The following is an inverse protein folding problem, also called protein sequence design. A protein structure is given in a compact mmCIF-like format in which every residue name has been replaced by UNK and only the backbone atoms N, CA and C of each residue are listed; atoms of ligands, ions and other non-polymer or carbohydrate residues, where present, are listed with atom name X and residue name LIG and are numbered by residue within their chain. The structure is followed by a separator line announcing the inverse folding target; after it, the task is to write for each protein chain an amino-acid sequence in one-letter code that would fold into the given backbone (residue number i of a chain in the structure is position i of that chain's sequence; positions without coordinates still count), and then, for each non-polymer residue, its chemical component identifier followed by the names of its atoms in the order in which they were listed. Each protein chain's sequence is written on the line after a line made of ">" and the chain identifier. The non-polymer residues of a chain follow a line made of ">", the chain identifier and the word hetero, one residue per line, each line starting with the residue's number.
data_IF_790876258736
#
_entry.id   IF_790876258736
#
_cell.length_a   1.000
_cell.length_b   1.000
_cell.length_c   1.000
_cell.angle_alpha   90.00
_cell.angle_beta   90.00
_cell.angle_gamma   90.00
#
_symmetry.space_group_name_H-M   'P 1'
#
loop_
_entity.id
_entity.type
_entity.pdbx_description
1 polymer ?
#
# COMPACT_ATOMS: atom_id res chain seq x y z
N UNK A 1 -13.99 8.84 51.52
CA UNK A 1 -14.80 7.58 51.49
C UNK A 1 -15.30 7.39 50.09
N UNK A 2 -14.90 5.88 49.52
CA UNK A 2 -15.36 4.85 48.70
C UNK A 2 -15.72 5.62 47.37
N UNK A 3 -14.62 5.22 46.42
CA UNK A 3 -14.75 3.85 45.54
C UNK A 3 -15.85 3.89 44.35
N UNK A 4 -14.74 3.84 42.81
CA UNK A 4 -16.00 3.13 41.88
C UNK A 4 -15.83 3.10 40.77
N UNK A 5 -14.40 2.26 40.15
CA UNK A 5 -14.21 2.41 38.77
C UNK A 5 -13.50 0.65 39.17
N UNK A 6 -14.08 -0.47 38.59
CA UNK A 6 -13.98 -1.68 38.49
C UNK A 6 -12.87 -1.86 37.08
N UNK A 7 -11.69 -3.15 37.60
CA UNK A 7 -11.64 -3.53 36.30
C UNK A 7 -11.74 -4.81 35.80
N UNK A 8 -11.98 -5.02 34.72
CA UNK A 8 -12.26 -6.15 34.02
C UNK A 8 -11.17 -6.95 33.70
N UNK A 9 -10.69 -7.80 34.07
CA UNK A 9 -9.61 -8.65 34.11
C UNK A 9 -10.22 -9.11 33.13
N UNK A 10 -9.82 -10.14 31.87
CA UNK A 10 -10.08 -11.02 30.96
C UNK A 10 -9.18 -11.89 30.97
N UNK A 11 -9.35 -12.92 31.38
CA UNK A 11 -8.15 -14.22 31.82
C UNK A 11 -8.34 -14.94 30.04
N UNK A 12 -7.37 -14.65 29.63
CA UNK A 12 -7.17 -15.75 28.44
C UNK A 12 -6.88 -17.47 28.59
N UNK A 13 -7.56 -18.16 29.07
CA UNK A 13 -7.26 -19.39 28.59
C UNK A 13 -6.92 -19.92 27.04
N UNK A 14 -5.50 -20.60 27.34
CA UNK A 14 -4.78 -21.62 26.08
C UNK A 14 -6.20 -22.52 25.41
N UNK A 15 -6.59 -22.44 24.21
CA UNK A 15 -6.91 -23.56 23.51
C UNK A 15 -6.30 -24.67 23.83
N UNK A 16 -6.62 -25.75 23.26
CA UNK A 16 -5.66 -26.79 23.09
C UNK A 16 -5.45 -27.42 22.12
N UNK A 17 -4.31 -27.94 22.43
CA UNK A 17 -3.23 -28.49 21.26
C UNK A 17 -3.58 -30.00 20.05
N UNK A 18 -3.91 -29.70 18.93
CA UNK A 18 -4.29 -30.97 18.14
C UNK A 18 -3.05 -31.68 17.74
N UNK A 19 -3.26 -33.22 17.94
CA UNK A 19 -2.07 -33.98 17.82
C UNK A 19 -2.52 -34.27 16.95
N UNK A 20 -1.06 -34.01 15.27
CA UNK A 20 -0.96 -35.00 14.65
C UNK A 20 -0.35 -35.74 14.45
N UNK A 21 -0.34 -37.24 14.07
CA UNK A 21 0.51 -38.45 14.53
C UNK A 21 1.47 -38.59 13.26
N UNK A 22 2.34 -39.20 13.82
CA UNK A 22 3.75 -39.19 12.64
C UNK A 22 3.34 -40.65 12.23
N UNK A 23 3.35 -40.38 10.76
CA UNK A 23 3.01 -41.79 9.87
C UNK A 23 4.52 -41.61 8.52
N UNK A 24 5.35 -42.49 9.11
CA UNK A 24 6.46 -42.25 8.40
C UNK A 24 6.03 -43.15 6.84
N UNK A 25 6.31 -42.46 6.10
CA UNK A 25 6.35 -42.96 4.50
C UNK A 25 7.93 -42.85 3.56
N UNK A 26 8.75 -44.26 3.73
CA UNK A 26 10.47 -43.90 3.53
C UNK A 26 9.63 -44.03 1.98
N UNK A 27 9.92 -42.65 1.03
CA UNK A 27 10.35 -42.89 -0.41
C UNK A 27 11.76 -43.01 -0.49
N UNK A 28 11.74 -44.45 -1.04
CA UNK A 28 13.20 -44.81 -1.73
C UNK A 28 13.22 -44.22 -3.03
N UNK A 29 14.88 -43.77 -3.14
CA UNK A 29 15.47 -42.95 -4.78
C UNK A 29 15.83 -43.82 -5.62
N UNK A 30 14.79 -43.81 -6.82
CA UNK A 30 15.78 -44.40 -7.83
C UNK A 30 17.02 -44.15 -8.68
N UNK A 31 17.96 -45.15 -9.20
CA UNK A 31 18.68 -45.12 -9.23
C UNK A 31 19.25 -44.43 -10.70
N UNK A 32 19.90 -43.78 -11.21
CA UNK A 32 20.60 -43.44 -12.58
C UNK A 32 21.05 -44.74 -13.42
N UNK A 33 20.59 -44.87 -14.82
CA UNK A 33 21.33 -45.11 -16.10
C UNK A 33 21.74 -44.22 -16.94
N UNK A 34 23.48 -44.10 -17.20
CA UNK A 34 23.53 -44.79 -17.71
C UNK A 34 24.25 -44.60 -19.37
N UNK A 35 25.36 -43.83 -19.86
CA UNK A 35 25.41 -43.43 -20.94
C UNK A 35 25.31 -44.61 -22.22
N UNK A 36 25.00 -43.74 -23.48
CA UNK A 36 24.92 -44.53 -24.11
C UNK A 36 24.10 -43.44 -25.68
N UNK A 37 25.35 -43.81 -26.33
CA UNK A 37 25.05 -42.68 -27.78
C UNK A 37 24.48 -43.52 -29.08
N UNK A 38 23.72 -42.97 -29.69
CA UNK A 38 23.44 -43.29 -31.39
C UNK A 38 22.41 -42.36 -31.53
N UNK A 39 22.73 -41.72 -32.82
CA UNK A 39 22.58 -40.70 -34.20
C UNK A 39 20.91 -40.54 -34.39
N UNK A 40 20.41 -39.19 -34.16
CA UNK A 40 20.33 -38.91 -35.94
C UNK A 40 18.77 -39.13 -36.48
N UNK A 41 17.38 -38.90 -36.28
CA UNK A 41 16.64 -38.27 -36.40
C UNK A 41 15.42 -36.85 -36.47
N UNK A 42 15.74 -36.72 -37.96
CA UNK A 42 15.66 -35.09 -37.94
C UNK A 42 13.55 -34.72 -37.77
N UNK A 43 13.41 -34.37 -36.25
CA UNK A 43 11.98 -33.69 -36.38
C UNK A 43 11.34 -32.32 -36.23
N UNK A 44 10.78 -31.81 -37.26
CA UNK A 44 10.16 -30.50 -37.03
C UNK A 44 9.62 -30.14 -35.69
N UNK A 45 10.00 -29.34 -35.18
CA UNK A 45 9.18 -28.94 -33.44
C UNK A 45 8.84 -27.38 -34.12
N UNK A 46 7.51 -27.98 -33.85
CA UNK A 46 6.81 -26.35 -34.19
C UNK A 46 6.18 -25.46 -32.72
N UNK A 47 6.51 -24.41 -33.26
CA UNK A 47 6.55 -23.53 -32.06
C UNK A 47 5.43 -23.03 -30.91
N UNK A 48 5.33 -23.19 -30.31
CA UNK A 48 4.43 -22.92 -28.80
C UNK A 48 4.60 -21.12 -28.75
N UNK A 49 3.68 -20.31 -29.61
CA UNK A 49 3.27 -19.25 -29.08
C UNK A 49 2.72 -19.15 -27.89
N UNK A 50 3.09 -18.61 -27.05
CA UNK A 50 2.01 -18.09 -25.97
C UNK A 50 1.07 -17.50 -26.15
N UNK A 51 -0.42 -18.14 -25.78
CA UNK A 51 -1.26 -17.48 -26.49
C UNK A 51 -1.84 -15.90 -25.56
N UNK A 52 -1.71 -15.03 -26.54
CA UNK A 52 -2.78 -14.10 -26.11
C UNK A 52 -4.16 -14.19 -25.43
N UNK A 53 -4.33 -13.92 -24.05
CA UNK A 53 -5.27 -13.74 -23.52
C UNK A 53 -6.72 -13.60 -24.28
N UNK A 54 -7.20 -13.80 -25.10
CA UNK A 54 -8.14 -13.58 -25.74
C UNK A 54 -9.61 -13.85 -25.35
N UNK A 55 -10.76 -12.68 -24.95
CA UNK A 55 -11.60 -13.23 -24.42
C UNK A 55 -12.54 -14.63 -24.22
N UNK A 56 -13.33 -14.91 -23.37
CA UNK A 56 -13.76 -15.98 -23.16
C UNK A 56 -15.08 -16.44 -24.39
N UNK A 57 -14.89 -17.69 -25.24
CA UNK A 57 -15.85 -18.05 -26.38
C UNK A 57 -17.16 -17.72 -26.28
N UNK A 58 -17.32 -17.45 -24.79
CA UNK A 58 -18.87 -17.77 -24.73
C UNK A 58 -19.49 -16.41 -24.35
N UNK A 59 -19.18 -15.19 -24.15
CA UNK A 59 -19.17 -13.95 -24.53
C UNK A 59 -19.80 -13.05 -25.83
N UNK A 60 -18.78 -14.55 -27.12
CA UNK A 60 -18.94 -13.88 -28.64
C UNK A 60 -20.10 -14.69 -28.46
N UNK A 61 -20.80 -15.27 -29.01
CA UNK A 61 -21.64 -16.55 -29.01
C UNK A 61 -23.20 -15.22 -28.96
N UNK A 62 -23.01 -14.30 -27.24
CA UNK A 62 -24.49 -14.00 -26.58
C UNK A 62 -23.85 -12.56 -28.06
N UNK A 63 -23.12 -11.55 -27.38
CA UNK A 63 -22.53 -10.50 -28.62
C UNK A 63 -23.25 -10.33 -29.76
N UNK A 64 -22.72 -11.57 -30.89
CA UNK A 64 -23.72 -11.65 -32.34
C UNK A 64 -25.15 -11.44 -32.46
N UNK A 65 -26.26 -12.04 -31.25
CA UNK A 65 -27.27 -12.51 -31.49
C UNK A 65 -28.40 -11.13 -31.15
N UNK A 66 -27.76 -10.64 -30.13
CA UNK A 66 -28.03 -9.21 -29.44
C UNK A 66 -28.15 -8.10 -30.27
N UNK A 67 -27.33 -7.82 -31.56
CA UNK A 67 -27.00 -6.80 -31.74
C UNK A 67 -28.55 -7.14 -33.36
N UNK A 68 -28.75 -8.50 -33.67
CA UNK A 68 -29.60 -8.19 -34.80
C UNK A 68 -30.79 -8.04 -35.08
N UNK A 69 -31.06 -7.72 -33.54
CA UNK A 69 -32.89 -7.25 -33.26
C UNK A 69 -33.05 -5.65 -32.33
N UNK A 70 -31.61 -4.78 -32.19
CA UNK A 70 -32.04 -3.67 -31.18
C UNK A 70 -32.13 -2.33 -32.48
N UNK A 71 -33.04 -1.67 -32.07
CA UNK A 71 -33.22 -0.39 -32.24
C UNK A 71 -31.68 0.42 -33.17
N UNK A 72 -31.86 0.87 -33.95
CA UNK A 72 -30.91 1.39 -34.96
C UNK A 72 -29.48 2.10 -33.71
N UNK A 73 -30.21 2.79 -32.94
CA UNK A 73 -28.75 3.59 -32.34
C UNK A 73 -28.34 3.13 -30.91
N UNK A 74 -29.18 1.74 -30.45
CA UNK A 74 -28.89 0.38 -29.40
C UNK A 74 -27.71 0.06 -30.41
N UNK A 75 -27.92 -0.30 -31.51
CA UNK A 75 -26.57 -0.96 -32.09
C UNK A 75 -25.53 -0.13 -32.14
N UNK A 76 -25.67 1.16 -33.01
CA UNK A 76 -24.67 1.86 -32.93
C UNK A 76 -23.33 2.11 -31.23
N UNK A 77 -24.16 2.28 -30.66
CA UNK A 77 -23.50 1.89 -29.22
C UNK A 77 -23.47 0.82 -28.82
N UNK A 78 -24.09 -0.17 -29.17
CA UNK A 78 -23.16 -1.33 -28.76
C UNK A 78 -22.13 -1.48 -29.63
N UNK A 79 -21.96 -1.53 -30.37
CA UNK A 79 -20.79 -0.90 -31.20
C UNK A 79 -19.86 -0.42 -30.80
N UNK A 80 -19.72 0.92 -30.13
CA UNK A 80 -19.24 1.67 -29.50
C UNK A 80 -18.18 1.25 -28.38
N UNK A 81 -19.03 0.53 -27.68
CA UNK A 81 -18.89 -0.60 -26.18
C UNK A 81 -17.79 -1.74 -26.85
N UNK A 82 -18.15 -2.72 -28.03
CA UNK A 82 -17.34 -3.26 -28.43
C UNK A 82 -15.75 -2.66 -28.81
N UNK A 83 -15.86 -1.62 -29.40
CA UNK A 83 -14.66 -0.22 -29.62
C UNK A 83 -13.89 -0.24 -28.58
N UNK A 84 -14.66 0.23 -27.36
CA UNK A 84 -13.39 0.62 -26.51
C UNK A 84 -13.18 -0.80 -25.60
N UNK A 85 -13.65 -1.77 -25.66
CA UNK A 85 -13.13 -2.91 -25.64
C UNK A 85 -12.21 -3.66 -26.08
N UNK A 86 -11.90 -3.50 -27.47
CA UNK A 86 -11.03 -4.00 -28.19
C UNK A 86 -9.71 -3.96 -28.21
N UNK A 87 -9.31 -2.84 -27.47
CA UNK A 87 -7.56 -3.02 -27.11
C UNK A 87 -7.28 -1.71 -26.21
N UNK A 88 -6.97 -1.74 -25.35
CA UNK A 88 -6.08 -0.73 -24.17
C UNK A 88 -6.07 0.78 -24.67
N UNK A 89 -5.74 0.87 -25.66
CA UNK A 89 -5.76 2.24 -26.61
C UNK A 89 -7.03 2.54 -27.01
N UNK A 90 -7.66 1.74 -27.37
CA UNK A 90 -9.53 2.26 -27.34
C UNK A 90 -10.13 2.79 -26.01
N UNK A 91 -9.15 2.52 -24.75
CA UNK A 91 -9.69 3.30 -23.89
C UNK A 91 -9.66 4.36 -23.42
N UNK A 92 -8.75 4.83 -24.55
CA UNK A 92 -7.97 6.73 -23.72
C UNK A 92 -7.50 7.00 -22.93
N UNK A 93 -7.56 5.78 -22.28
CA UNK A 93 -6.99 6.05 -20.63
C UNK A 93 -5.36 6.78 -20.62
N UNK A 94 -4.48 6.59 -20.93
CA UNK A 94 -3.07 6.55 -21.10
C UNK A 94 -2.65 7.72 -20.90
N UNK A 95 -2.88 9.41 -21.84
CA UNK A 95 -2.60 10.38 -21.35
C UNK A 95 -2.99 11.05 -19.73
N UNK A 96 -4.39 10.89 -19.27
CA UNK A 96 -4.72 11.08 -18.23
C UNK A 96 -4.38 10.51 -17.10
N UNK A 97 -3.92 9.24 -17.44
CA UNK A 97 -3.04 8.27 -16.22
C UNK A 97 -1.80 8.77 -16.21
N UNK A 98 -0.96 9.31 -17.33
CA UNK A 98 0.21 9.38 -17.09
C UNK A 98 0.81 10.79 -16.09
N UNK A 99 -0.82 11.94 -15.87
CA UNK A 99 -0.07 12.58 -15.38
C UNK A 99 -0.41 12.65 -13.50
N UNK A 100 -0.91 11.51 -13.48
CA UNK A 100 -1.52 10.75 -12.02
C UNK A 100 0.44 10.61 -11.15
N UNK A 101 -0.03 11.21 -9.99
CA UNK A 101 1.27 10.28 -9.09
C UNK A 101 0.56 9.28 -8.76
N UNK A 102 1.24 8.62 -7.36
CA UNK A 102 0.94 7.55 -6.87
C UNK A 102 -0.25 7.66 -5.48
N UNK A 103 -0.54 9.01 -4.93
CA UNK A 103 -1.47 9.67 -4.16
C UNK A 103 -2.98 9.49 -5.13
N UNK A 104 -3.25 9.53 -6.06
CA UNK A 104 -4.04 10.03 -6.99
C UNK A 104 -4.31 8.67 -7.67
N UNK A 105 -3.38 7.57 -7.74
CA UNK A 105 -3.19 6.41 -8.18
C UNK A 105 -3.80 5.63 -6.86
N UNK A 106 -3.49 6.28 -5.98
CA UNK A 106 -4.32 5.49 -4.59
C UNK A 106 -6.34 5.79 -4.13
N UNK A 107 -5.97 7.01 -4.79
CA UNK A 107 -7.21 7.12 -5.04
C UNK A 107 -8.67 7.01 -5.90
N UNK A 108 -8.27 6.85 -6.87
CA UNK A 108 -8.14 5.97 -7.95
C UNK A 108 -9.06 4.39 -7.47
N UNK A 109 -7.70 3.76 -6.79
CA UNK A 109 -7.78 2.43 -7.33
C UNK A 109 -8.47 2.14 -5.85
N UNK A 110 -8.23 2.88 -4.68
CA UNK A 110 -8.47 2.02 -3.85
C UNK A 110 -9.35 3.35 -2.95
N UNK A 111 -8.96 3.63 -1.36
CA UNK A 111 -9.40 4.22 -0.69
C UNK A 111 -10.63 3.48 0.27
N UNK A 112 -10.64 2.70 1.69
CA UNK A 112 -11.48 2.51 2.47
C UNK A 112 -12.61 3.75 2.57
N UNK A 113 -13.61 3.40 3.46
CA UNK A 113 -14.53 4.04 3.95
C UNK A 113 -14.45 5.16 4.40
N UNK A 114 -13.25 4.70 5.66
CA UNK A 114 -13.03 6.51 6.64
C UNK A 114 -12.23 7.59 5.74
N UNK A 115 -11.23 6.65 4.39
CA UNK A 115 -10.12 7.88 4.01
C UNK A 115 -10.97 8.22 2.61
N UNK A 116 -12.04 8.02 2.24
CA UNK A 116 -13.03 8.36 1.02
C UNK A 116 -13.59 9.46 1.94
N UNK A 117 -14.39 9.42 2.82
CA UNK A 117 -15.35 10.07 3.75
C UNK A 117 -14.27 11.42 4.07
N UNK A 118 -13.50 11.14 4.55
CA UNK A 118 -12.20 12.72 4.95
C UNK A 118 -11.86 13.25 3.59
N UNK A 119 -11.65 12.69 2.44
CA UNK A 119 -11.26 13.19 1.23
C UNK A 119 -12.24 14.06 0.54
N UNK A 120 -13.77 14.05 1.40
CA UNK A 120 -14.90 14.90 1.09
C UNK A 120 -15.76 14.12 0.58
N UNK A 121 -15.73 12.68 0.44
CA UNK A 121 -16.54 12.02 -0.58
C UNK A 121 -17.73 11.45 0.30
N UNK A 122 -18.54 10.07 -0.35
CA UNK A 122 -19.81 9.89 -0.05
C UNK A 122 -19.37 8.39 0.63
N UNK A 123 -17.93 7.97 0.97
CA UNK A 123 -17.78 6.57 1.63
C UNK A 123 -18.06 5.73 0.52
N UNK A 124 -17.69 4.25 0.90
CA UNK A 124 -17.77 3.06 0.01
C UNK A 124 -19.12 3.08 -0.72
N UNK A 125 -19.12 2.44 -1.66
CA UNK A 125 -20.70 2.04 -2.44
C UNK A 125 -20.83 1.02 -1.59
N UNK A 126 -22.05 0.86 -1.05
CA UNK A 126 -23.58 -0.06 -0.59
C UNK A 126 -23.95 -0.98 -1.74
N UNK A 127 -23.63 -2.29 -1.87
CA UNK A 127 -24.16 -3.03 -2.73
C UNK A 127 -25.49 -3.84 -1.91
N UNK A 128 -26.85 -3.34 -2.21
CA UNK A 128 -28.10 -3.94 -1.92
C UNK A 128 -28.51 -5.14 -1.54
N UNK A 129 -28.47 -5.47 -0.30
CA UNK A 129 -28.21 -6.87 -0.66
C UNK A 129 -26.63 -8.17 -0.53
N UNK A 130 -26.11 -6.90 -0.10
CA UNK A 130 -24.39 -7.48 -0.05
C UNK A 130 -23.80 -6.73 0.96
N UNK A 131 -24.01 -5.77 0.63
CA UNK A 131 -23.37 -5.06 1.87
C UNK A 131 -21.99 -3.57 1.01
N UNK A 132 -21.76 -2.89 1.99
CA UNK A 132 -20.32 -2.22 1.13
C UNK A 132 -18.78 -2.53 0.79
N UNK A 133 -18.58 -2.08 -0.14
CA UNK A 133 -17.43 -2.24 -0.66
C UNK A 133 -16.09 -2.53 0.14
N UNK A 134 -15.37 -2.97 -0.07
CA UNK A 134 -14.03 -2.85 0.50
C UNK A 134 -13.37 -1.71 0.47
N UNK A 135 -12.99 -1.54 -0.84
CA UNK A 135 -12.51 0.42 -1.41
C UNK A 135 -14.26 0.86 -2.17
N UNK A 136 -13.36 2.61 -2.27
CA UNK A 136 -14.61 3.22 -3.20
C UNK A 136 -13.74 3.42 -4.32
N UNK A 137 -12.81 2.98 -4.72
CA UNK A 137 -11.85 2.91 -5.87
C UNK A 137 -12.26 1.23 -6.64
N UNK A 138 -11.69 1.28 -7.93
CA UNK A 138 -11.81 0.54 -8.38
C UNK A 138 -11.75 -1.18 -8.27
N UNK A 139 -10.68 -0.90 -7.38
CA UNK A 139 -10.50 -2.17 -6.41
C UNK A 139 -11.65 -2.41 -6.13
N UNK A 140 -12.82 -2.18 -5.39
CA UNK A 140 -13.46 -2.76 -4.52
C UNK A 140 -15.00 -3.65 -4.98
N UNK A 141 -15.45 -3.11 -6.38
CA UNK A 141 -15.95 -3.36 -7.16
C UNK A 141 -15.00 -4.49 -8.31
N UNK A 142 -13.86 -4.42 -8.91
CA UNK A 142 -12.97 -5.34 -9.45
C UNK A 142 -13.13 -6.77 -9.05
N UNK A 143 -12.60 -6.23 -7.43
CA UNK A 143 -12.65 -7.88 -6.45
C UNK A 143 -13.69 -8.75 -6.43
N UNK A 144 -14.73 -7.97 -6.47
CA UNK A 144 -16.19 -8.82 -6.49
C UNK A 144 -16.19 -9.28 -7.92
N UNK A 145 -16.46 -8.94 -8.78
CA UNK A 145 -16.30 -9.11 -10.56
C UNK A 145 -15.07 -10.36 -10.43
N UNK A 146 -13.94 -10.04 -9.59
CA UNK A 146 -13.27 -11.14 -9.94
C UNK A 146 -13.86 -12.27 -9.58
N UNK A 147 -14.49 -12.36 -8.89
CA UNK A 147 -14.79 -13.89 -7.74
C UNK A 147 -16.16 -14.31 -8.76
N UNK A 148 -17.06 -13.27 -9.07
CA UNK A 148 -18.30 -13.52 -10.09
C UNK A 148 -18.40 -14.19 -11.33
N UNK A 149 -17.15 -13.34 -12.16
CA UNK A 149 -17.23 -13.47 -13.31
C UNK A 149 -16.47 -14.97 -14.32
N UNK A 150 -15.81 -15.50 -13.50
CA UNK A 150 -15.55 -16.77 -13.70
C UNK A 150 -16.63 -18.44 -13.16
N UNK A 151 -17.74 -17.43 -12.15
CA UNK A 151 -18.26 -18.32 -11.75
C UNK A 151 -19.62 -18.26 -12.38
N UNK A 152 -19.99 -16.96 -13.86
CA UNK A 152 -21.04 -16.73 -14.27
C UNK A 152 -22.09 -16.42 -13.35
N UNK A 153 -21.99 -16.12 -12.27
CA UNK A 153 -23.19 -16.17 -10.96
C UNK A 153 -23.92 -14.55 -11.54
N UNK A 154 -24.95 -14.82 -11.70
CA UNK A 154 -25.49 -13.80 -12.91
C UNK A 154 -26.61 -13.84 -11.07
N UNK A 155 -26.60 -14.33 -10.34
CA UNK A 155 -27.30 -14.27 -9.53
C UNK A 155 -27.16 -13.45 -8.39
N UNK A 156 -26.24 -13.31 -8.27
CA UNK A 156 -25.47 -12.39 -7.23
C UNK A 156 -26.29 -10.97 -6.76
N UNK A 157 -26.35 -10.34 -5.85
CA UNK A 157 -26.40 -9.03 -5.28
C UNK A 157 -26.34 -8.05 -6.22
N UNK A 158 -24.71 -7.98 -6.46
CA UNK A 158 -24.63 -6.87 -7.24
C UNK A 158 -24.72 -6.91 -9.02
N UNK A 159 -25.11 -8.00 -9.15
CA UNK A 159 -25.20 -7.84 -10.77
C UNK A 159 -26.77 -7.89 -10.76
N UNK A 160 -27.60 -7.51 -9.55
CA UNK A 160 -29.18 -7.69 -9.57
C UNK A 160 -29.19 -6.28 -9.10
N UNK A 161 -28.11 -5.27 -9.03
CA UNK A 161 -28.05 -3.98 -8.54
C UNK A 161 -27.66 -3.37 -9.84
N UNK A 162 -26.75 -3.89 -10.76
CA UNK A 162 -26.22 -3.00 -11.94
C UNK A 162 -27.23 -3.24 -13.00
N UNK A 163 -28.48 -4.48 -13.05
CA UNK A 163 -29.72 -4.53 -13.59
C UNK A 163 -30.65 -3.49 -12.80
N UNK A 164 -30.96 -3.20 -11.83
CA UNK A 164 -32.02 -2.06 -11.32
C UNK A 164 -31.30 -1.06 -11.62
N UNK A 165 -30.29 -0.64 -11.50
CA UNK A 165 -29.97 0.86 -12.46
C UNK A 165 -28.67 1.36 -12.37
N UNK A 166 -28.29 2.17 -12.95
CA UNK A 166 -26.53 2.56 -12.97
C UNK A 166 -25.78 3.48 -12.26
N UNK A 167 -25.98 3.23 -10.66
CA UNK A 167 -25.84 3.84 -9.71
C UNK A 167 -24.21 3.59 -9.23
N UNK A 168 -24.38 2.19 -9.39
CA UNK A 168 -22.36 1.99 -9.32
C UNK A 168 -21.85 2.06 -10.49
N UNK A 169 -22.03 2.71 -11.53
CA UNK A 169 -21.36 3.01 -12.48
C UNK A 169 -21.35 4.49 -12.36
N UNK A 170 -22.70 5.15 -12.10
CA UNK A 170 -22.49 6.77 -11.56
C UNK A 170 -21.33 6.98 -10.84
N UNK A 171 -21.65 6.43 -9.49
CA UNK A 171 -20.82 6.43 -8.28
C UNK A 171 -19.09 6.24 -8.92
N UNK A 172 -18.39 5.38 -9.69
CA UNK A 172 -17.62 4.91 -9.90
C UNK A 172 -16.57 6.34 -10.58
N UNK A 173 -17.22 7.17 -11.45
CA UNK A 173 -16.75 8.49 -11.68
C UNK A 173 -16.93 9.14 -11.19
N UNK A 174 -18.31 9.58 -10.75
CA UNK A 174 -18.87 10.75 -9.88
C UNK A 174 -17.70 11.16 -8.18
N UNK A 175 -17.07 10.06 -8.00
CA UNK A 175 -16.22 9.89 -6.72
C UNK A 175 -14.89 10.34 -7.25
N UNK A 176 -14.46 10.77 -8.35
CA UNK A 176 -13.06 11.35 -8.81
C UNK A 176 -13.43 13.00 -8.93
N UNK A 177 -14.76 13.45 -8.90
CA UNK A 177 -14.81 14.45 -9.39
C UNK A 177 -14.20 15.81 -8.32
N UNK A 178 -14.48 15.70 -7.01
CA UNK A 178 -14.41 16.42 -6.01
C UNK A 178 -12.38 16.35 -6.43
N UNK A 179 -11.49 15.70 -7.01
CA UNK A 179 -10.12 15.96 -7.30
C UNK A 179 -9.93 16.31 -8.56
N UNK A 180 -9.17 17.58 -8.64
CA UNK A 180 -9.14 18.52 -9.92
C UNK A 180 -8.00 17.44 -11.03
N UNK A 181 -6.95 16.46 -10.75
CA UNK A 181 -6.08 15.89 -11.63
C UNK A 181 -6.67 14.52 -11.45
N UNK A 182 -7.89 13.93 -10.83
CA UNK A 182 -8.57 12.73 -11.37
C UNK A 182 -9.78 13.20 -12.65
N UNK A 183 -10.37 14.62 -12.26
CA UNK A 183 -11.17 14.90 -13.27
C UNK A 183 -11.18 14.40 -15.00
N UNK A 184 -10.25 14.00 -15.41
CA UNK A 184 -9.66 13.47 -16.86
C UNK A 184 -9.95 12.35 -17.07
N UNK A 185 -9.56 11.32 -16.10
CA UNK A 185 -10.22 10.34 -15.50
C UNK A 185 -11.33 9.79 -15.57
N UNK A 186 -11.97 10.75 -14.70
CA UNK A 186 -13.42 10.39 -14.09
C UNK A 186 -14.45 10.81 -15.31
N UNK A 187 -14.28 11.87 -16.70
CA UNK A 187 -14.40 12.37 -17.87
C UNK A 187 -14.69 11.09 -18.43
N UNK A 188 -13.55 10.40 -18.98
CA UNK A 188 -13.04 9.38 -19.77
C UNK A 188 -13.72 8.22 -18.93
N UNK A 189 -13.71 7.96 -17.97
CA UNK A 189 -14.49 6.57 -17.40
C UNK A 189 -16.29 6.51 -17.61
N UNK A 190 -16.76 8.04 -16.73
CA UNK A 190 -18.16 8.51 -17.45
C UNK A 190 -18.36 7.96 -18.70
N UNK A 191 -17.47 8.45 -19.86
CA UNK A 191 -18.01 8.50 -21.55
C UNK A 191 -17.75 7.10 -21.87
N UNK A 192 -17.15 5.84 -21.25
CA UNK A 192 -16.51 4.66 -21.33
C UNK A 192 -18.26 3.60 -21.13
N UNK A 193 -18.52 4.59 -19.55
CA UNK A 193 -19.64 3.80 -18.93
C UNK A 193 -20.96 4.07 -19.42
N UNK A 194 -21.06 5.81 -19.56
CA UNK A 194 -22.41 6.02 -20.41
C UNK A 194 -23.18 5.24 -21.37
N UNK A 195 -22.52 4.62 -22.40
CA UNK A 195 -23.37 3.64 -23.41
C UNK A 195 -24.15 2.38 -22.39
N UNK A 196 -24.13 2.25 -21.11
CA UNK A 196 -24.61 1.04 -20.74
C UNK A 196 -25.79 1.71 -20.52
N UNK A 197 -26.42 3.04 -20.24
CA UNK A 197 -27.54 2.71 -19.90
C UNK A 197 -28.58 2.40 -21.00
N UNK A 198 -28.09 2.19 -22.52
CA UNK A 198 -28.57 2.42 -23.47
C UNK A 198 -29.21 0.31 -23.87
N UNK A 199 -28.79 0.07 -22.81
CA UNK A 199 -28.64 -1.88 -23.35
C UNK A 199 -29.30 -2.17 -22.28
N UNK A 200 -30.48 -3.23 -22.79
CA UNK A 200 -30.78 -4.16 -21.97
C UNK A 200 -30.65 -4.41 -20.75
N UNK A 201 -31.51 -4.17 -19.78
CA UNK A 201 -30.85 -4.28 -17.94
C UNK A 201 -30.01 -5.86 -17.87
N UNK A 202 -30.74 -6.84 -18.27
CA UNK A 202 -30.09 -8.22 -18.28
C UNK A 202 -28.68 -8.21 -18.86
N UNK A 203 -27.72 -7.40 -19.70
CA UNK A 203 -26.80 -7.48 -20.32
C UNK A 203 -25.56 -6.29 -19.61
N UNK A 204 -26.29 -5.58 -18.38
CA UNK A 204 -25.67 -4.86 -17.85
C UNK A 204 -24.47 -5.53 -17.09
N UNK A 205 -24.41 -6.20 -16.06
CA UNK A 205 -23.35 -6.78 -15.68
C UNK A 205 -22.41 -7.57 -16.59
N UNK A 206 -22.59 -8.00 -17.25
CA UNK A 206 -21.22 -8.57 -18.02
C UNK A 206 -20.54 -7.40 -19.18
N UNK A 207 -21.16 -6.26 -19.51
CA UNK A 207 -20.32 -5.08 -20.29
C UNK A 207 -19.86 -4.16 -19.31
N UNK A 208 -20.45 -3.51 -17.86
CA UNK A 208 -20.16 -2.93 -16.85
C UNK A 208 -19.09 -3.73 -16.02
N UNK A 209 -18.94 -5.25 -15.95
CA UNK A 209 -17.42 -6.08 -15.69
C UNK A 209 -16.64 -5.77 -16.72
N UNK A 210 -16.81 -6.67 -18.37
CA UNK A 210 -15.48 -5.98 -18.95
C UNK A 210 -15.24 -4.83 -19.26
N UNK A 211 -15.85 -3.42 -19.32
CA UNK A 211 -15.54 -2.15 -18.85
C UNK A 211 -14.39 -1.99 -17.60
N UNK A 212 -15.57 -2.27 -16.69
CA UNK A 212 -14.54 -1.86 -15.17
C UNK A 212 -13.10 -3.01 -15.33
N UNK A 213 -13.10 -3.60 -15.58
CA UNK A 213 -12.06 -5.08 -15.21
C UNK A 213 -11.30 -4.41 -16.20
N UNK A 214 -11.01 -3.73 -17.33
CA UNK A 214 -10.26 -2.98 -18.51
C UNK A 214 -9.78 -1.85 -18.06
N UNK A 215 -11.02 -0.76 -17.25
CA UNK A 215 -9.71 0.32 -17.08
C UNK A 215 -9.18 0.30 -15.76
N UNK A 216 -9.46 -0.97 -14.77
CA UNK A 216 -8.85 -1.07 -13.71
C UNK A 216 -7.41 -2.08 -13.83
N UNK A 217 -7.36 -2.74 -15.03
CA UNK A 217 -6.25 -2.91 -15.20
C UNK A 217 -5.17 -2.15 -16.04
N UNK A 218 -5.65 -0.76 -16.64
CA UNK A 218 -4.82 0.31 -16.46
C UNK A 218 -4.79 1.29 -16.26
N UNK A 219 -5.38 1.30 -14.71
CA UNK A 219 -4.88 2.26 -13.82
C UNK A 219 -3.88 1.33 -12.92
N UNK A 220 -4.53 -0.53 -13.00
CA UNK A 220 -2.93 -0.81 -12.06
C UNK A 220 -1.69 -0.84 -13.10
N UNK A 221 -1.77 -0.72 -14.02
CA UNK A 221 -0.36 -0.86 -14.81
C UNK A 221 -0.28 0.83 -14.79
N UNK A 222 -0.53 1.57 -14.54
CA UNK A 222 -0.52 2.87 -14.77
C UNK A 222 0.79 3.22 -13.24
N UNK A 223 0.09 2.32 -12.04
CA UNK A 223 0.52 2.11 -11.07
C UNK A 223 1.94 1.56 -11.01
N UNK A 224 2.30 0.65 -11.17
CA UNK A 224 3.01 0.16 -11.29
C UNK A 224 3.94 0.34 -12.22
N UNK A 225 3.75 1.30 -13.24
CA UNK A 225 4.99 1.94 -14.21
C UNK A 225 5.73 2.68 -13.44
N UNK A 226 5.06 3.52 -12.25
CA UNK A 226 5.65 4.45 -11.05
C UNK A 226 6.01 3.69 -10.26
N UNK A 227 6.52 2.02 -9.73
CA UNK A 227 6.95 1.35 -8.87
C UNK A 227 7.95 0.55 -9.28
N UNK A 228 9.28 0.08 -8.87
CA UNK A 228 10.27 -0.59 -9.07
C UNK A 228 9.14 -2.18 -8.78
N UNK A 229 9.02 -3.08 -8.78
CA UNK A 229 7.88 -4.32 -8.51
C UNK A 229 8.92 -5.57 -8.91
N UNK A 230 8.63 -6.23 -8.41
CA UNK A 230 9.34 -7.91 -8.52
C UNK A 230 8.56 -8.07 -9.82
N UNK A 231 9.01 -9.58 -10.56
CA UNK A 231 8.58 -9.71 -11.36
C UNK A 231 7.36 -10.70 -11.28
N UNK A 232 6.53 -10.87 -12.16
CA UNK A 232 5.48 -12.12 -11.61
C UNK A 232 4.16 -11.71 -10.80
N UNK A 233 3.26 -12.08 -11.16
CA UNK A 233 1.89 -11.49 -10.55
C UNK A 233 2.27 -11.56 -9.06
N UNK A 234 2.06 -12.06 -8.37
CA UNK A 234 2.32 -12.09 -6.85
C UNK A 234 3.13 -10.95 -6.29
N UNK A 235 4.71 -10.79 -6.64
CA UNK A 235 5.16 -9.47 -6.60
C UNK A 235 4.78 -8.19 -6.73
N UNK A 236 3.82 -8.15 -7.93
CA UNK A 236 3.47 -7.21 -8.40
C UNK A 236 2.12 -6.53 -7.60
N UNK A 237 1.40 -7.93 -7.30
CA UNK A 237 0.12 -7.88 -5.97
C UNK A 237 0.91 -7.04 -4.66
N UNK A 238 2.11 -7.57 -4.09
CA UNK A 238 2.76 -7.17 -2.99
C UNK A 238 3.21 -5.67 -3.26
N UNK A 239 3.45 -5.62 -4.96
CA UNK A 239 3.96 -3.86 -4.86
C UNK A 239 2.66 -2.91 -4.27
N UNK A 240 1.11 -3.29 -5.31
CA UNK A 240 0.54 -2.50 -4.91
C UNK A 240 0.20 -1.88 -3.64
N UNK A 241 0.31 -3.08 -2.78
CA UNK A 241 -0.25 -3.06 -1.30
C UNK A 241 0.48 -1.55 -0.91
N UNK A 242 1.71 -1.42 -1.56
CA UNK A 242 2.49 0.15 -1.37
C UNK A 242 1.68 1.16 -1.53
N UNK A 243 0.66 1.13 -2.96
CA UNK A 243 -0.37 2.42 -3.57
C UNK A 243 -1.39 2.07 -2.06
N UNK A 244 -1.86 1.02 -1.23
CA UNK A 244 -3.10 0.84 -0.38
C UNK A 244 -3.16 1.65 0.15
N UNK A 245 -1.82 1.27 1.01
CA UNK A 245 -1.85 1.41 2.72
C UNK A 245 -0.93 3.47 2.43
N UNK A 246 -0.04 3.92 1.38
CA UNK A 246 0.45 5.18 1.26
C UNK A 246 -0.21 5.88 0.43
N UNK A 247 -1.13 7.12 1.46
CA UNK A 247 -1.97 7.91 0.24
C UNK A 247 -2.11 8.73 1.23
N UNK A 248 -2.35 10.51 0.89
CA UNK A 248 -2.94 12.11 1.76
C UNK A 248 -3.91 11.79 2.27
N UNK A 249 -4.09 11.55 3.48
CA UNK A 249 -4.96 12.05 4.23
C UNK A 249 -4.89 13.32 5.44
N UNK A 250 -5.67 14.31 5.49
CA UNK A 250 -5.57 15.63 6.07
C UNK A 250 -5.43 15.61 7.16
N UNK A 251 -6.25 14.29 8.04
CA UNK A 251 -6.02 14.20 9.40
C UNK A 251 -4.89 13.76 10.05
N UNK A 252 -4.41 13.18 8.95
CA UNK A 252 -2.84 12.48 10.03
C UNK A 252 -1.62 12.49 8.80
N UNK A 253 -1.20 13.99 8.69
CA UNK A 253 -0.12 14.29 7.71
C UNK A 253 1.35 13.80 8.46
N UNK A 254 2.26 13.64 7.74
CA UNK A 254 3.64 13.59 8.54
C UNK A 254 3.64 15.01 9.40
N UNK A 255 4.40 15.05 10.07
CA UNK A 255 5.44 16.58 10.87
C UNK A 255 5.74 17.10 9.41
N UNK A 256 5.94 18.65 9.56
CA UNK A 256 6.80 19.88 8.71
C UNK A 256 7.53 19.16 8.45
N UNK A 257 8.44 19.25 7.05
CA UNK A 257 9.74 19.68 6.74
C UNK A 257 10.63 20.52 7.07
N UNK A 258 12.12 20.67 7.22
CA UNK A 258 12.68 21.59 7.50
C UNK A 258 12.26 22.56 6.38
N UNK A 259 12.25 24.41 6.42
CA UNK A 259 11.96 25.25 5.01
C UNK A 259 13.49 25.03 4.26
N UNK A 260 14.16 24.58 4.28
CA UNK A 260 15.59 24.26 3.70
C UNK A 260 15.68 23.50 2.93
N UNK A 261 14.65 22.48 3.19
CA UNK A 261 14.54 21.30 1.93
C UNK A 261 13.51 21.03 1.22
N UNK A 262 13.88 21.50 -0.37
CA UNK A 262 13.37 21.64 -1.54
C UNK A 262 11.73 21.20 -1.20
N UNK A 263 10.72 21.82 -1.47
CA UNK A 263 9.40 21.39 -1.22
C UNK A 263 9.34 19.67 -2.64
N UNK A 264 8.46 18.77 -1.40
CA UNK A 264 8.33 17.94 -2.66
C UNK A 264 7.46 18.23 -3.63
N UNK A 265 7.93 17.87 -4.71
CA UNK A 265 6.75 17.81 -6.10
C UNK A 265 5.14 17.03 -5.91
N UNK A 266 5.04 16.37 -4.88
CA UNK A 266 3.73 15.76 -5.18
C UNK A 266 3.32 15.49 -3.71
N UNK A 267 2.20 15.93 -3.50
CA UNK A 267 1.42 15.77 -1.98
C UNK A 267 2.04 14.89 -0.62
N UNK A 268 2.21 15.19 0.30
CA UNK A 268 2.89 14.93 1.28
C UNK A 268 1.89 13.42 1.56
N UNK A 269 2.44 11.67 1.42
CA UNK A 269 1.76 11.17 1.95
C UNK A 269 2.03 10.58 3.34
N UNK A 270 1.24 9.56 3.94
CA UNK A 270 1.53 9.32 5.34
C UNK A 270 1.35 7.56 4.89
N UNK A 271 1.76 6.90 5.94
CA UNK A 271 1.43 5.41 5.81
C UNK A 271 0.71 5.23 6.88
N UNK A 272 -0.72 4.59 6.38
CA UNK A 272 -1.43 3.44 7.20
C UNK A 272 -0.68 2.15 7.71
N UNK A 273 -1.01 1.88 9.02
CA UNK A 273 -0.48 0.18 9.46
C UNK A 273 -1.31 -0.34 9.14
N UNK A 274 -2.94 -0.32 8.27
CA UNK A 274 -3.37 -0.78 8.28
C UNK A 274 -5.33 -0.67 8.15
N UNK A 275 -5.74 -1.10 6.66
CA UNK A 275 -7.19 -0.41 6.67
C UNK A 275 -8.21 -1.57 7.25
N UNK A 276 -9.19 -0.98 7.54
CA UNK A 276 -9.58 0.29 8.09
C UNK A 276 -9.69 0.76 8.98
N UNK A 277 -8.97 -0.08 9.73
CA UNK A 277 -8.95 0.39 11.28
C UNK A 277 -7.39 1.25 11.78
N UNK A 278 -6.85 1.31 10.75
CA UNK A 278 -5.86 2.30 11.15
C UNK A 278 -5.78 3.35 9.97
N UNK A 279 -6.64 3.96 9.43
CA UNK A 279 -6.44 4.65 8.24
C UNK A 279 -6.75 6.37 8.03
N UNK A 280 -7.11 6.29 9.49
CA UNK A 280 -7.24 8.01 9.56
C UNK A 280 -7.04 8.38 11.06
N UNK A 281 -6.90 9.60 11.05
CA UNK A 281 -6.62 10.44 12.06
C UNK A 281 -5.24 9.81 12.97
N UNK A 282 -5.19 10.27 14.43
CA UNK A 282 -4.11 10.00 15.39
C UNK A 282 -3.49 7.63 15.17
N UNK A 283 -5.11 7.46 14.67
CA UNK A 283 -4.97 5.91 14.25
C UNK A 283 -3.85 5.52 13.30
N UNK A 284 -3.76 6.44 12.28
CA UNK A 284 -3.16 6.08 10.86
C UNK A 284 -1.78 5.79 10.92
N UNK A 285 -0.81 6.40 11.55
CA UNK A 285 0.27 6.35 11.31
C UNK A 285 1.90 6.03 13.01
N UNK A 286 1.81 5.06 12.90
CA UNK A 286 2.34 4.20 14.20
C UNK A 286 4.07 3.68 13.72
N UNK A 287 5.03 4.54 14.38
CA UNK A 287 6.27 4.36 14.18
C UNK A 287 6.60 2.68 14.11
N UNK A 288 6.64 2.03 14.45
CA UNK A 288 7.02 0.42 14.65
C UNK A 288 6.54 -0.07 13.02
N UNK A 289 4.93 0.08 12.97
CA UNK A 289 4.54 -0.46 11.92
C UNK A 289 5.18 0.05 10.63
N UNK A 290 5.20 1.78 11.06
CA UNK A 290 6.11 2.51 9.53
C UNK A 290 7.45 1.86 9.26
N UNK A 291 8.31 1.87 10.23
CA UNK A 291 9.63 1.62 10.14
C UNK A 291 9.95 -0.45 9.88
N UNK A 292 9.18 -1.35 10.31
CA UNK A 292 9.15 -2.25 9.38
C UNK A 292 8.56 -2.54 8.30
N UNK A 293 7.69 -1.56 7.79
CA UNK A 293 7.18 -1.68 6.52
C UNK A 293 8.03 -1.04 5.77
N UNK A 294 8.41 0.48 5.78
CA UNK A 294 9.26 1.14 5.07
C UNK A 294 9.97 0.23 4.03
N UNK A 295 11.26 -0.23 4.51
CA UNK A 295 11.80 -1.38 3.29
C UNK A 295 11.09 -1.54 2.06
N UNK A 296 10.19 -2.92 2.49
CA UNK A 296 8.94 -3.44 1.99
C UNK A 296 8.44 -2.82 0.96
N UNK A 297 7.57 -1.69 1.57
CA UNK A 297 6.45 -0.75 0.80
C UNK A 297 7.20 0.38 -0.20
N UNK A 298 8.18 0.79 0.41
CA UNK A 298 8.85 2.21 0.26
C UNK A 298 9.98 2.17 -0.73
N UNK A 299 11.24 1.42 0.00
CA UNK A 299 12.38 1.51 -0.77
C UNK A 299 12.54 0.24 -1.98
N UNK A 300 12.12 -1.00 -2.01
CA UNK A 300 11.88 -2.08 -2.80
C UNK A 300 10.92 -1.50 -3.87
N UNK A 301 9.88 -0.89 -3.69
CA UNK A 301 8.97 -0.30 -4.41
C UNK A 301 9.93 1.17 -5.22
N UNK A 302 11.06 1.67 -4.50
CA UNK A 302 11.58 3.06 -5.39
C UNK A 302 10.84 4.06 -5.11
N UNK A 303 10.32 3.82 -4.24
CA UNK A 303 9.56 5.29 -3.48
C UNK A 303 10.29 5.97 -2.45
N UNK A 304 11.66 5.93 -3.11
CA UNK A 304 12.51 6.94 -2.26
C UNK A 304 12.41 8.23 -1.38
N UNK A 305 11.45 9.06 -2.66
CA UNK A 305 11.04 10.38 -1.57
C UNK A 305 9.92 10.08 -0.98
N UNK A 306 9.00 9.25 -0.73
CA UNK A 306 7.94 8.60 0.37
C UNK A 306 8.91 8.52 1.53
N UNK A 307 9.87 7.44 1.14
CA UNK A 307 11.16 6.91 2.68
C UNK A 307 11.36 8.48 3.56
N UNK A 308 12.22 8.71 2.32
CA UNK A 308 12.71 9.57 2.80
C UNK A 308 12.19 11.04 3.92
N UNK A 309 10.77 11.51 3.49
CA UNK A 309 9.59 11.88 4.23
C UNK A 309 9.44 11.25 5.26
N UNK A 310 8.89 9.88 5.25
CA UNK A 310 8.60 9.59 7.12
C UNK A 310 10.23 9.47 7.60
N UNK A 311 11.48 9.22 7.13
CA UNK A 311 12.06 9.03 8.28
C UNK A 311 12.21 10.52 8.76
N UNK A 312 12.39 11.32 7.98
CA UNK A 312 12.60 12.83 8.63
C UNK A 312 11.78 13.48 9.44
N UNK A 313 10.26 12.96 8.95
CA UNK A 313 9.02 13.26 10.01
C UNK A 313 8.97 12.93 11.11
N UNK A 314 9.14 11.47 11.06
CA UNK A 314 9.66 11.05 12.80
C UNK A 314 10.45 11.26 13.18
N UNK A 315 12.05 11.86 12.87
CA UNK A 315 13.23 12.48 13.55
C UNK A 315 12.66 13.59 14.34
N UNK A 316 11.86 14.70 13.07
CA UNK A 316 11.18 15.88 14.10
C UNK A 316 10.69 15.94 15.10
N UNK A 317 9.83 14.03 15.67
CA UNK A 317 9.70 13.98 16.87
C UNK A 317 10.33 13.17 17.54
N UNK A 318 11.85 12.89 17.54
CA UNK A 318 12.71 12.22 18.96
C UNK A 318 12.36 12.40 20.25
N UNK A 319 12.28 12.10 21.43
CA UNK A 319 11.85 12.19 22.63
C UNK A 319 12.93 11.60 23.51
N UNK A 320 13.31 11.70 24.14
CA UNK A 320 13.88 10.96 25.39
C UNK A 320 14.42 9.99 24.59
N UNK A 321 15.32 10.08 23.49
CA UNK A 321 16.16 8.96 22.58
C UNK A 321 15.36 7.78 22.05
N UNK A 322 13.46 8.22 22.02
CA UNK A 322 12.85 7.42 21.42
C UNK A 322 12.12 8.15 19.74
N UNK A 323 11.66 7.08 19.09
CA UNK A 323 10.85 7.57 18.16
C UNK A 323 9.35 7.00 18.66
N UNK A 324 8.45 8.05 18.42
CA UNK A 324 7.48 7.74 19.29
C UNK A 324 6.46 6.64 18.08
N UNK A 325 5.59 5.64 19.00
CA UNK A 325 4.75 4.69 18.63
C UNK A 325 4.04 5.51 17.86
N UNK A 326 3.05 6.30 18.34
CA UNK A 326 1.94 6.60 17.90
C UNK A 326 2.18 8.19 17.39
N UNK A 327 2.23 8.50 15.88
CA UNK A 327 2.74 9.95 15.64
C UNK A 327 1.74 11.19 15.99
N UNK A 328 0.54 10.94 15.93
CA UNK A 328 -0.78 11.96 15.42
C UNK A 328 0.21 13.24 14.98
N UNK A 329 0.80 13.47 13.79
CA UNK A 329 1.19 14.41 13.12
C UNK A 329 2.22 15.09 14.19
N UNK A 330 2.64 14.49 15.32
CA UNK A 330 3.80 14.85 16.04
C UNK A 330 3.62 15.75 17.41
N UNK A 331 2.28 16.17 17.29
CA UNK A 331 1.27 16.74 18.42
C UNK A 331 1.01 16.12 19.65
N UNK A 332 0.25 15.20 19.53
CA UNK A 332 0.18 14.31 21.03
C UNK A 332 1.01 12.78 20.63
N UNK A 333 2.16 12.79 20.02
CA UNK A 333 2.91 11.67 19.81
C UNK A 333 3.18 11.10 21.12
N UNK A 334 2.96 9.13 21.50
CA UNK A 334 2.84 8.70 22.25
C UNK A 334 4.08 7.92 22.65
N UNK A 335 5.00 8.07 23.27
CA UNK A 335 6.59 7.32 23.37
C UNK A 335 6.47 5.73 24.22
N UNK A 336 5.83 5.16 24.24
CA UNK A 336 5.65 4.17 24.86
C UNK A 336 6.20 2.67 24.21
N UNK A 337 7.22 2.74 23.23
CA UNK A 337 7.80 2.24 22.39
C UNK A 337 9.03 1.89 22.15
N UNK A 338 9.68 0.96 22.87
CA UNK A 338 11.40 0.78 22.95
C UNK A 338 11.92 0.35 21.75
N UNK A 339 11.05 -0.29 20.53
CA UNK A 339 11.68 -0.88 19.44
C UNK A 339 11.72 0.00 18.23
N UNK A 340 10.45 1.17 18.27
CA UNK A 340 10.10 1.81 17.26
C UNK A 340 12.00 2.94 16.55
N UNK A 341 12.79 3.21 17.45
CA UNK A 341 13.97 3.86 17.26
C UNK A 341 15.05 3.12 16.75
N UNK A 342 14.86 1.11 17.31
CA UNK A 342 15.51 0.52 16.05
C UNK A 342 15.50 0.61 15.04
N UNK A 343 13.96 0.12 14.37
CA UNK A 343 13.56 -0.13 13.37
C UNK A 343 13.45 1.77 12.11
N UNK A 344 14.07 2.35 12.69
CA UNK A 344 14.19 3.47 12.50
C UNK A 344 15.44 4.07 11.95
N UNK A 345 16.53 3.64 12.86
CA UNK A 345 18.09 3.44 12.78
C UNK A 345 18.11 2.72 11.34
N UNK A 346 17.50 1.24 11.39
CA UNK A 346 17.69 0.08 10.70
C UNK A 346 17.31 0.55 9.43
N UNK A 347 15.92 1.24 9.03
CA UNK A 347 15.39 2.12 7.91
C UNK A 347 16.40 2.76 7.61
N UNK A 348 16.75 3.66 8.05
CA UNK A 348 17.87 4.53 7.90
C UNK A 348 19.01 4.02 6.77
N UNK A 349 19.85 2.57 7.96
CA UNK A 349 20.45 2.17 6.93
C UNK A 349 20.73 1.55 6.04
N UNK A 350 19.18 1.17 5.70
CA UNK A 350 18.86 0.70 4.63
C UNK A 350 18.08 1.51 3.21
N UNK A 351 17.90 2.78 3.79
CA UNK A 351 17.63 4.01 2.89
C UNK A 351 19.08 4.17 2.06
N UNK A 352 20.40 4.46 2.98
CA UNK A 352 21.35 5.00 3.00
C UNK A 352 21.81 3.96 1.51
N UNK A 353 21.72 2.70 1.89
CA UNK A 353 21.96 1.13 0.96
C UNK A 353 21.38 1.30 -0.36
N UNK A 354 20.25 1.68 -0.10
CA UNK A 354 19.49 0.99 -1.29
C UNK A 354 18.95 1.96 -2.22
N UNK A 355 18.70 3.04 -1.74
CA UNK A 355 18.10 4.84 -2.29
C UNK A 355 19.69 5.02 -3.02
N UNK A 356 19.48 5.62 -4.73
CA UNK A 356 20.21 6.38 -5.31
C UNK A 356 20.61 7.56 -4.25
N UNK A 357 22.37 8.03 -4.14
CA UNK A 357 22.83 8.82 -3.99
C UNK A 357 22.13 8.67 -1.89
N UNK A 358 21.95 7.66 -0.98
CA UNK A 358 21.35 7.87 0.05
C UNK A 358 21.85 8.39 1.18
N UNK A 359 23.74 8.02 1.05
CA UNK A 359 24.12 8.79 1.74
C UNK A 359 23.92 10.14 2.33
N UNK A 360 23.33 11.14 1.56
CA UNK A 360 22.90 12.60 1.88
C UNK A 360 22.19 12.63 2.92
N UNK A 361 21.05 12.19 2.52
CA UNK A 361 20.17 11.82 3.91
C UNK A 361 20.54 11.81 5.36
N UNK A 362 21.69 11.64 5.76
CA UNK A 362 22.37 11.89 7.00
C UNK A 362 22.45 13.42 6.95
N UNK A 363 23.05 14.04 5.95
CA UNK A 363 23.33 15.11 6.50
C UNK A 363 21.95 16.66 6.13
N UNK A 364 20.70 15.16 5.30
CA UNK A 364 19.67 16.32 5.55
C UNK A 364 19.10 17.02 7.01
N UNK A 365 18.81 18.56 6.89
CA UNK A 365 17.65 19.05 8.32
C UNK A 365 16.77 18.31 8.49
N UNK A 366 16.35 18.38 9.95
CA UNK A 366 15.19 17.96 10.36
C UNK A 366 14.91 18.92 11.69
N UNK A 367 13.80 19.36 10.99
CA UNK A 367 13.24 20.59 11.86
C UNK A 367 12.67 19.89 13.13
N UNK A 368 13.57 19.95 14.19
CA UNK A 368 12.76 19.10 15.40
C UNK A 368 11.88 19.89 15.95
N UNK A 369 10.92 19.17 16.36
CA UNK A 369 9.39 19.79 17.10
C UNK A 369 9.99 19.75 18.70
N UNK A 370 10.35 18.99 18.64
CA UNK A 370 11.25 18.79 20.72
C UNK A 370 12.58 18.72 20.77
N UNK A 371 13.18 19.99 20.51
CA UNK A 371 14.55 20.20 20.52
C UNK A 371 15.25 19.61 22.20
N UNK A 372 14.60 19.46 23.27
CA UNK A 372 14.64 19.52 24.75
C UNK A 372 13.69 18.68 24.95
N UNK A 373 13.84 17.57 25.39
CA UNK A 373 12.89 16.63 26.66
C UNK A 373 11.38 17.20 26.72
N UNK A 374 11.53 18.60 27.85
CA UNK A 374 10.58 18.89 28.27
C UNK A 374 9.89 20.29 27.82
N UNK A 375 10.63 20.48 26.22
CA UNK A 375 10.52 21.68 25.72
C UNK A 375 8.79 21.72 24.81
N UNK A 376 8.46 22.47 24.97
CA UNK A 376 7.28 23.11 23.76
C UNK A 376 7.43 22.63 22.28
N UNK A 377 6.73 22.35 21.33
CA UNK A 377 6.37 21.95 20.02
C UNK A 377 7.06 23.16 19.40
N UNK A 378 8.28 23.26 18.87
CA UNK A 378 9.04 24.00 17.83
C UNK A 378 8.31 24.50 16.54
N UNK A 379 8.31 25.35 15.87
CA UNK A 379 7.54 25.93 14.62
C UNK A 379 8.80 25.19 13.54
N UNK A 380 8.68 25.05 12.87
CA UNK A 380 9.30 24.43 11.57
C UNK A 380 10.35 25.19 11.06
N UNK A 381 11.49 24.99 11.71
CA UNK A 381 12.98 25.66 10.81
C UNK A 381 13.70 25.93 12.06
N UNK A 382 12.45 26.27 13.21
CA UNK A 382 13.25 26.62 14.54
C UNK A 382 14.31 25.94 15.16
N UNK A 383 14.72 24.98 14.77
CA UNK A 383 15.48 24.01 15.81
C UNK A 383 15.83 22.80 14.38
N UNK A 384 16.72 23.21 13.42
CA UNK A 384 17.15 22.52 12.87
C UNK A 384 18.60 21.85 12.44
N UNK A 385 18.52 20.26 12.79
CA UNK A 385 20.17 19.57 13.01
C UNK A 385 20.22 18.91 12.17
N UNK A 386 21.32 18.68 11.54
CA UNK A 386 21.23 17.39 10.25
C UNK A 386 20.86 16.19 11.09
N UNK A 387 20.10 15.07 10.09
CA UNK A 387 20.19 13.68 10.48
C UNK A 387 20.64 12.80 11.40
N UNK A 388 21.87 13.39 11.02
CA UNK A 388 23.00 12.31 12.00
C UNK A 388 22.94 12.55 13.50
N UNK A 389 22.57 14.46 13.53
CA UNK A 389 22.94 14.40 14.82
C UNK A 389 22.19 14.14 16.07
N UNK A 390 20.67 13.88 15.40
CA UNK A 390 19.11 13.17 15.71
C UNK A 390 19.50 11.75 15.96
N UNK A 391 20.50 11.09 15.03
CA UNK A 391 20.82 9.76 15.45
C UNK A 391 21.85 9.65 16.31
N UNK A 392 22.47 10.78 16.54
CA UNK A 392 23.81 10.07 17.47
C UNK A 392 23.11 10.47 19.14
N UNK A 393 21.74 11.70 19.22
CA UNK A 393 21.06 11.80 20.50
C UNK A 393 20.49 10.42 20.90
N UNK A 394 19.58 9.58 19.75
CA UNK A 394 19.25 9.01 19.97
C UNK A 394 20.04 7.09 20.79
N UNK A 395 20.96 7.35 20.45
CA UNK A 395 22.41 6.43 20.42
C UNK A 395 23.07 6.75 22.20
N UNK A 396 23.45 8.14 22.20
CA UNK A 396 23.91 8.32 23.62
C UNK A 396 22.89 8.64 24.50
N UNK A 397 21.62 8.31 24.81
CA UNK A 397 20.75 8.36 25.88
C UNK A 397 20.63 6.93 25.40
N UNK A 398 20.45 5.67 25.27
CA UNK A 398 20.26 4.38 25.79
C UNK A 398 21.97 4.52 25.77
N UNK A 399 22.98 4.81 25.59
CA UNK A 399 24.21 4.12 26.04
C UNK A 399 24.64 4.33 27.52
N UNK A 400 24.06 6.14 27.83
CA UNK A 400 24.49 6.35 28.78
C UNK A 400 23.11 5.54 29.87
N UNK A 401 22.14 5.07 29.48
CA UNK A 401 20.69 4.94 30.53
C UNK A 401 21.26 3.32 30.89
N UNK A 402 22.29 2.60 29.92
CA UNK A 402 22.73 1.29 29.93
C UNK A 402 24.26 1.58 31.21
N UNK A 403 25.00 2.79 31.24
CA UNK A 403 25.97 2.86 31.87
C UNK A 403 25.25 3.28 33.40
N UNK A 404 24.58 3.67 33.53
CA UNK A 404 23.77 4.33 34.81
C UNK A 404 23.83 2.97 35.41
N UNK A 405 22.91 1.62 34.57
CA UNK A 405 22.31 0.92 35.31
C UNK A 405 23.91 -0.09 35.69
N UNK A 406 24.80 -0.25 34.63
CA UNK A 406 25.63 -1.04 35.16
C UNK A 406 26.41 -0.21 36.42
N UNK A 407 26.95 1.08 36.51
CA UNK A 407 27.07 1.45 38.10
C UNK A 407 26.05 1.39 38.99
N UNK A 408 25.00 1.39 38.81
CA UNK A 408 23.56 0.81 40.14
C UNK A 408 24.20 -1.12 40.65
N UNK A 409 23.93 -1.45 39.36
CA UNK A 409 24.55 -2.82 39.39
C UNK A 409 26.12 -3.70 39.80
N UNK A 410 27.03 -2.61 39.66
CA UNK A 410 28.54 -2.49 40.62
C UNK A 410 28.60 -2.11 41.94
N UNK A 411 27.02 -2.09 42.66
CA UNK A 411 27.15 -2.15 44.23
C UNK A 411 26.50 -3.43 44.40
N UNK A 412 25.56 -4.57 43.26
CA UNK A 412 25.10 -5.77 43.89
C UNK A 412 25.65 -6.82 42.92
N UNK A 413 26.91 -7.05 43.03
CA UNK A 413 27.42 -9.05 42.34
C UNK A 413 26.28 -9.40 41.01
N UNK A 414 26.89 -9.71 39.94
CA UNK A 414 26.93 -10.96 39.16
C UNK A 414 28.07 -10.75 37.68
N UNK A 415 28.43 -11.77 37.65
CA UNK A 415 29.49 -11.39 36.07
C UNK A 415 29.03 -12.80 35.15
N UNK A 416 27.96 -11.45 34.43
CA UNK A 416 27.48 -12.80 32.87
C UNK A 416 27.21 -11.72 31.70
N UNK A 417 27.38 -10.51 31.68
CA UNK A 417 27.35 -10.04 30.56
C UNK A 417 28.74 -9.24 29.44
N UNK A 418 30.28 -10.17 29.49
CA UNK A 418 31.21 -9.68 29.06
C UNK A 418 31.43 -10.55 27.25
N UNK A 419 30.87 -11.12 27.10
CA UNK A 419 31.01 -11.24 25.16
C UNK A 419 30.43 -10.29 24.32
N UNK A 420 29.05 -10.03 24.32
CA UNK A 420 28.64 -9.14 23.31
C UNK A 420 28.82 -7.25 23.47
N UNK A 421 29.49 -7.07 24.40
CA UNK A 421 29.86 -5.33 24.63
C UNK A 421 30.91 -5.40 23.51
N UNK A 422 32.07 -6.64 24.30
CA UNK A 422 33.33 -6.20 23.53
C UNK A 422 33.24 -5.59 22.46
N UNK A 423 32.32 -6.68 20.68
CA UNK A 423 32.95 -6.72 19.27
C UNK A 423 32.15 -4.77 19.17
N UNK A 424 31.79 -4.18 19.99
CA UNK A 424 31.73 -3.04 19.34
C UNK A 424 32.49 -1.93 20.04
N UNK A 425 33.37 -2.13 21.07
CA UNK A 425 34.11 -1.46 21.84
C UNK A 425 35.28 -1.17 21.44
N UNK A 426 35.64 -2.06 19.87
CA UNK A 426 36.98 -1.46 19.17
C UNK A 426 37.14 -0.80 18.30
N UNK A 427 35.95 0.04 18.42
CA UNK A 427 35.89 1.16 17.43
C UNK A 427 35.73 2.43 17.93
N UNK A 428 36.30 3.54 18.98
CA UNK A 428 35.73 4.53 19.21
C UNK A 428 35.70 5.78 18.21
N UNK A 429 35.04 5.17 16.97
CA UNK A 429 35.49 6.66 16.17
C UNK A 429 34.15 7.37 16.05
N UNK A 430 33.86 8.65 16.87
CA UNK A 430 32.83 9.70 16.34
C UNK A 430 32.85 9.24 15.12
N UNK A 431 31.70 9.23 14.85
CA UNK A 431 31.43 9.64 12.82
C UNK A 431 32.32 10.39 12.42
N UNK A 432 32.83 10.88 11.61
CA UNK A 432 33.71 12.31 11.41
C UNK A 432 32.65 13.33 11.02
N UNK A 433 32.81 14.21 11.59
CA UNK A 433 32.29 15.78 11.08
C UNK A 433 32.52 15.80 9.58
N UNK A 434 32.02 16.13 8.84
CA UNK A 434 32.53 16.07 7.75
C UNK A 434 32.52 17.66 6.78
#
# INVERSE_FOLDING_TARGET
>A
MVEGSTLYEMSLEPAPAHHLGADGVRVQRPARPGAGAVAGVRGRAAGRRLHRAGLPRHLARHRRRAAHRAPRPAARRAGALQRSLASPAALGLAPALAELDLVELNALLYRCDAEEREAGGGGVYDVPGHGPLAYAGLQGAAALLAQLAPADDLGHALCANLRAGDWLADYTWRRLDAAPRLQPVAARVRALLQPLAALPRFLQPAYFEALLSAVYREATRAALARLRSPRGAFGRALALTSVQLVGAVPSAPLPACSPALAPPRAALASMSAGLPHFAVGYMRCWGRDTFVALRGLLLLTGRYQDARMHILGFAACLRHGLIPNLLDAGRNARYNCRDAVWWWLQSIKQYCSEAPGGGALLAEPVSRLFPQDDADAAPPGAADQPLHDVMQEALDVHFQVTLLKDESALLHDAPLIKPVLMTLVVAGTRIPRA
#
